data_IF_135024600348
#
_entry.id   IF_135024600348
#
_cell.length_a   1.000
_cell.length_b   1.000
_cell.length_c   1.000
_cell.angle_alpha   90.00
_cell.angle_beta   90.00
_cell.angle_gamma   90.00
#
_symmetry.space_group_name_H-M   'P 1'
#
loop_
_entity.id
_entity.type
_entity.pdbx_description
1 polymer ?
#
# COMPACT_ATOMS: atom_id res chain seq x y z
N UNK A 1 9.42 0.52 52.37
CA UNK A 1 8.51 -0.26 51.85
C UNK A 1 8.54 0.94 50.63
N UNK A 2 9.23 1.03 49.47
CA UNK A 2 8.48 1.70 48.22
C UNK A 2 7.97 1.51 47.20
N UNK A 3 6.81 2.36 47.02
CA UNK A 3 5.84 1.50 45.74
C UNK A 3 6.76 1.59 44.67
N UNK A 4 6.57 0.47 43.91
CA UNK A 4 7.21 0.78 42.13
C UNK A 4 6.30 1.67 41.72
N UNK A 5 6.34 2.87 41.09
CA UNK A 5 5.64 3.88 40.27
C UNK A 5 5.78 2.84 39.01
N UNK A 6 4.69 2.64 38.38
CA UNK A 6 5.07 1.79 37.26
C UNK A 6 4.91 2.90 36.03
N UNK A 7 6.43 3.11 35.71
CA UNK A 7 6.12 4.61 34.73
C UNK A 7 5.51 3.88 33.41
N UNK A 8 4.51 4.84 33.21
CA UNK A 8 3.32 4.60 31.97
C UNK A 8 4.57 4.08 30.54
N UNK A 9 5.47 4.24 30.43
CA UNK A 9 6.33 4.38 29.45
C UNK A 9 6.51 2.96 28.59
N UNK A 10 6.64 2.08 29.43
CA UNK A 10 6.98 0.77 29.17
C UNK A 10 6.08 -0.25 28.32
N UNK A 11 4.82 0.71 27.39
CA UNK A 11 4.30 0.08 26.66
C UNK A 11 4.87 0.12 25.18
N UNK A 12 6.03 0.95 25.36
CA UNK A 12 7.09 0.92 23.69
C UNK A 12 7.76 0.05 23.85
N UNK A 13 7.65 -0.87 24.15
CA UNK A 13 8.50 -2.15 24.14
C UNK A 13 8.60 -3.05 22.92
N UNK A 14 8.92 -2.81 21.75
CA UNK A 14 9.60 -3.28 20.49
C UNK A 14 8.73 -4.01 20.05
N UNK A 15 7.40 -3.87 19.10
CA UNK A 15 6.93 -4.06 18.83
C UNK A 15 7.36 -4.63 17.51
N UNK A 16 7.99 -5.82 16.88
CA UNK A 16 8.17 -5.79 15.95
C UNK A 16 7.40 -6.76 14.73
N UNK A 17 6.01 -6.36 15.26
CA UNK A 17 5.26 -6.73 14.09
C UNK A 17 5.45 -5.96 12.97
N UNK A 18 6.05 -4.67 12.74
CA UNK A 18 6.25 -3.68 11.79
C UNK A 18 7.32 -4.06 10.60
N UNK A 19 8.26 -4.50 11.58
CA UNK A 19 9.74 -5.58 10.67
C UNK A 19 9.20 -7.15 9.81
N UNK A 20 8.08 -7.58 10.79
CA UNK A 20 7.06 -9.14 10.39
C UNK A 20 6.05 -8.80 8.87
N UNK A 21 5.73 -7.69 9.01
CA UNK A 21 5.26 -6.87 7.61
C UNK A 21 6.04 -6.30 6.30
N UNK A 22 7.13 -6.01 7.00
CA UNK A 22 8.37 -5.49 6.03
C UNK A 22 8.81 -6.82 5.66
N UNK A 23 8.91 -7.89 5.80
CA UNK A 23 9.49 -9.45 5.52
C UNK A 23 8.12 -9.47 4.60
N UNK A 24 7.05 -9.76 5.08
CA UNK A 24 5.94 -10.12 4.55
C UNK A 24 5.88 -9.77 3.13
N UNK A 25 6.09 -8.51 2.96
CA UNK A 25 5.79 -7.38 2.04
C UNK A 25 6.77 -7.58 1.01
N UNK A 26 8.00 -7.77 1.15
CA UNK A 26 8.99 -7.75 0.49
C UNK A 26 9.02 -9.36 -0.01
N UNK A 27 8.43 -10.67 0.77
CA UNK A 27 8.40 -12.07 -0.31
C UNK A 27 7.08 -11.83 -0.69
N UNK A 28 6.25 -10.87 -1.19
CA UNK A 28 5.16 -10.56 -2.29
C UNK A 28 5.82 -9.90 -3.16
N UNK A 29 6.43 -9.12 -2.89
CA UNK A 29 7.84 -8.01 -4.35
C UNK A 29 8.47 -9.44 -4.67
N UNK A 30 9.09 -10.13 -4.06
CA UNK A 30 10.20 -11.29 -4.93
C UNK A 30 9.56 -12.48 -5.64
N UNK A 31 7.79 -12.40 -4.94
CA UNK A 31 7.29 -13.31 -5.48
C UNK A 31 6.55 -12.87 -7.11
N UNK A 32 6.22 -11.58 -7.05
CA UNK A 32 6.22 -11.53 -8.54
C UNK A 32 7.12 -11.07 -9.20
N UNK A 33 8.59 -10.92 -9.03
CA UNK A 33 9.15 -10.51 -9.69
C UNK A 33 9.54 -11.42 -10.78
N UNK A 34 9.65 -12.65 -10.93
CA UNK A 34 9.85 -13.47 -12.10
C UNK A 34 8.43 -13.31 -12.74
N UNK A 35 7.15 -13.31 -12.38
CA UNK A 35 6.21 -12.62 -13.28
C UNK A 35 6.56 -11.41 -14.60
N UNK A 36 6.60 -10.76 -13.62
CA UNK A 36 6.96 -9.17 -13.98
C UNK A 36 8.35 -9.39 -15.29
N UNK A 37 8.98 -10.14 -15.40
CA UNK A 37 10.26 -10.46 -16.27
C UNK A 37 9.84 -11.71 -17.02
N UNK A 38 9.38 -13.00 -16.75
CA UNK A 38 9.41 -14.41 -17.52
C UNK A 38 8.24 -14.33 -18.09
N UNK A 39 6.96 -13.20 -17.54
CA UNK A 39 5.70 -13.56 -17.86
C UNK A 39 5.12 -14.98 -17.52
N UNK A 40 5.87 -15.27 -16.99
CA UNK A 40 5.54 -17.24 -16.54
C UNK A 40 5.60 -17.52 -14.76
N UNK A 41 4.85 -17.98 -13.51
CA UNK A 41 4.23 -18.17 -12.59
C UNK A 41 4.84 -19.19 -12.49
N UNK A 42 5.60 -20.49 -13.18
CA UNK A 42 6.16 -21.63 -12.65
C UNK A 42 7.65 -21.26 -12.25
N UNK A 43 8.46 -20.09 -12.47
CA UNK A 43 9.51 -19.54 -12.26
C UNK A 43 9.68 -19.47 -10.31
N UNK A 44 8.89 -19.46 -10.09
CA UNK A 44 9.25 -19.07 -8.39
C UNK A 44 9.69 -19.41 -7.81
N UNK A 45 11.24 -19.19 -7.10
CA UNK A 45 12.39 -20.07 -6.46
C UNK A 45 11.44 -20.98 -5.53
N UNK A 46 10.38 -20.53 -4.99
CA UNK A 46 9.48 -21.85 -4.10
C UNK A 46 8.75 -22.98 -4.73
N UNK A 47 7.90 -21.85 -5.74
CA UNK A 47 7.49 -23.17 -6.90
C UNK A 47 7.98 -24.38 -7.09
N UNK A 48 9.36 -24.12 -7.15
CA UNK A 48 10.60 -25.03 -7.60
C UNK A 48 10.73 -25.64 -6.64
N UNK A 49 10.76 -25.72 -5.05
CA UNK A 49 10.91 -26.62 -4.52
C UNK A 49 9.88 -27.37 -3.42
N UNK A 50 8.87 -26.22 -3.49
CA UNK A 50 7.33 -26.79 -3.28
C UNK A 50 6.69 -27.58 -3.81
N UNK A 51 6.53 -26.69 -4.95
CA UNK A 51 5.51 -27.96 -6.37
C UNK A 51 4.26 -27.18 -6.60
N UNK A 52 3.64 -26.79 -5.44
CA UNK A 52 2.14 -26.03 -5.44
C UNK A 52 2.08 -25.30 -4.79
N UNK A 53 2.69 -24.64 -3.71
CA UNK A 53 2.92 -23.37 -3.04
C UNK A 53 3.54 -22.37 -3.64
N UNK A 54 2.27 -21.17 -3.51
CA UNK A 54 3.34 -20.01 -4.40
C UNK A 54 3.97 -18.91 -3.00
N UNK A 55 5.17 -18.36 -2.96
CA UNK A 55 5.12 -17.81 -1.47
C UNK A 55 4.71 -16.57 -1.45
N UNK A 56 4.08 -15.85 -2.78
CA UNK A 56 3.21 -14.94 -2.84
C UNK A 56 1.68 -14.99 -2.30
N UNK A 57 0.96 -16.06 -2.24
CA UNK A 57 0.29 -16.40 -1.53
C UNK A 57 0.50 -16.54 0.11
N UNK A 58 1.23 -17.52 0.57
CA UNK A 58 1.54 -17.38 1.80
C UNK A 58 1.63 -15.67 2.33
N UNK A 59 2.95 -15.48 1.88
CA UNK A 59 2.88 -13.77 2.32
C UNK A 59 2.23 -12.84 1.89
N UNK A 60 0.95 -12.72 0.94
CA UNK A 60 -0.22 -12.10 1.25
C UNK A 60 -0.80 -12.23 2.61
N UNK A 61 -1.64 -13.97 2.70
CA UNK A 61 -2.08 -14.17 4.18
C UNK A 61 -1.63 -13.95 5.20
N UNK A 62 -0.18 -13.90 5.37
CA UNK A 62 0.58 -13.52 6.60
C UNK A 62 0.49 -11.99 6.44
N UNK A 63 1.03 -11.26 5.70
CA UNK A 63 0.60 -9.77 5.76
C UNK A 63 -0.74 -9.18 6.08
N UNK A 64 -1.74 -9.90 5.70
CA UNK A 64 -3.15 -9.28 5.87
C UNK A 64 -3.29 -9.58 7.24
N UNK A 65 -3.20 -10.99 7.73
CA UNK A 65 -3.44 -11.76 9.35
C UNK A 65 -2.37 -10.45 9.99
N UNK A 66 -1.14 -10.32 10.08
CA UNK A 66 -0.63 -9.33 10.73
C UNK A 66 -1.20 -7.90 10.72
N UNK A 67 -1.67 -7.48 9.76
CA UNK A 67 -2.11 -5.88 9.08
C UNK A 67 -3.45 -5.74 10.12
N UNK A 68 -4.13 -7.03 9.89
CA UNK A 68 -5.58 -6.77 10.58
C UNK A 68 -5.69 -6.95 12.53
N UNK A 69 -4.50 -7.95 12.87
CA UNK A 69 -4.14 -8.03 13.97
C UNK A 69 -4.19 -6.43 14.88
N UNK A 70 -3.20 -5.98 13.74
CA UNK A 70 -2.76 -4.61 14.40
C UNK A 70 -3.80 -3.13 14.23
N UNK A 71 -4.84 -3.49 13.27
CA UNK A 71 -5.87 -2.39 12.90
C UNK A 71 -6.45 -2.98 14.33
N UNK A 72 -6.82 -4.28 14.57
CA UNK A 72 -8.18 -4.64 15.69
C UNK A 72 -7.56 -3.65 16.85
N UNK A 73 -6.32 -4.09 17.38
CA UNK A 73 -5.27 -3.64 18.71
C UNK A 73 -5.79 -1.88 18.46
N UNK A 74 -5.32 -1.65 17.50
CA UNK A 74 -5.60 0.21 17.03
C UNK A 74 -6.80 0.84 17.57
N UNK A 75 -7.78 -0.16 17.25
CA UNK A 75 -9.44 0.02 17.25
C UNK A 75 -9.69 -0.05 18.96
N UNK A 76 -9.43 -1.07 19.43
CA UNK A 76 -9.59 -0.95 20.87
C UNK A 76 -9.39 0.03 21.94
N UNK A 77 -8.00 0.47 21.35
CA UNK A 77 -7.04 1.71 21.88
C UNK A 77 -7.65 2.49 22.04
N UNK A 78 -8.46 2.80 20.96
CA UNK A 78 -8.87 4.49 20.27
C UNK A 78 -10.53 4.24 20.39
N UNK A 79 -11.24 5.36 21.06
CA UNK A 79 -12.34 5.50 21.70
C UNK A 79 -12.35 7.27 21.81
N UNK A 80 -13.31 8.03 20.83
CA UNK A 80 -14.49 7.47 20.07
C UNK A 80 -14.09 7.13 18.98
N UNK A 81 -14.70 6.22 17.70
CA UNK A 81 -14.51 5.26 16.31
C UNK A 81 -13.89 6.53 15.42
N UNK A 82 -14.58 7.59 15.44
CA UNK A 82 -14.17 9.25 14.72
C UNK A 82 -12.84 9.43 14.58
N UNK A 83 -12.47 9.21 15.71
CA UNK A 83 -10.92 9.87 16.53
C UNK A 83 -9.68 8.70 15.68
N UNK A 84 -10.29 7.27 15.55
CA UNK A 84 -10.06 6.78 14.81
C UNK A 84 -9.70 6.35 12.79
N UNK A 85 -10.89 6.79 12.94
CA UNK A 85 -11.24 7.18 11.36
C UNK A 85 -10.56 8.65 10.91
N UNK A 86 -10.33 9.59 11.96
CA UNK A 86 -9.36 10.75 11.13
C UNK A 86 -8.00 10.70 11.34
N UNK A 87 -7.55 10.07 12.45
CA UNK A 87 -5.99 9.41 12.36
C UNK A 87 -5.65 8.70 11.21
N UNK A 88 -6.26 8.03 10.55
CA UNK A 88 -6.29 6.81 9.08
C UNK A 88 -6.25 7.55 7.57
N UNK A 89 -7.18 8.50 7.71
CA UNK A 89 -7.59 9.50 6.66
C UNK A 89 -6.52 10.77 6.73
N UNK A 90 -5.81 11.56 7.88
CA UNK A 90 -4.65 12.01 7.59
C UNK A 90 -3.28 12.08 7.49
N UNK A 91 -3.73 10.24 7.54
CA UNK A 91 -2.46 9.38 7.30
C UNK A 91 -2.23 9.18 5.68
N UNK A 92 -3.33 7.86 5.34
CA UNK A 92 -3.42 7.96 3.66
C UNK A 92 -3.97 9.23 2.44
N UNK A 93 -4.60 9.62 3.04
CA UNK A 93 -4.82 10.79 2.30
C UNK A 93 -3.66 11.68 1.71
N UNK A 94 -2.53 12.22 2.70
CA UNK A 94 -1.48 13.26 1.97
C UNK A 94 -0.41 12.39 0.91
N UNK A 95 -0.29 11.00 1.41
CA UNK A 95 0.18 10.32 0.74
C UNK A 95 0.02 10.29 -0.83
N UNK A 96 -1.54 9.87 -0.95
CA UNK A 96 -1.96 9.17 -1.92
C UNK A 96 -2.53 11.06 -3.25
N UNK A 97 -2.14 12.02 -2.41
CA UNK A 97 -2.43 13.25 -3.10
C UNK A 97 -1.21 13.64 -3.46
N UNK A 98 0.06 13.11 -2.57
CA UNK A 98 1.50 13.66 -3.34
C UNK A 98 1.64 12.49 -4.25
N UNK A 99 1.29 10.91 -4.16
CA UNK A 99 1.56 10.00 -5.65
C UNK A 99 0.59 10.60 -6.52
N UNK A 100 -0.22 10.75 -6.25
CA UNK A 100 -1.13 11.93 -7.41
C UNK A 100 -1.01 12.77 -8.37
N UNK A 101 -0.42 13.75 -7.26
CA UNK A 101 0.41 14.47 -7.92
C UNK A 101 1.81 14.49 -8.77
N UNK A 102 2.61 13.28 -8.65
CA UNK A 102 3.51 12.95 -8.97
C UNK A 102 3.45 12.33 -10.40
N UNK A 103 1.97 11.38 -10.39
CA UNK A 103 1.77 10.88 -11.87
C UNK A 103 1.33 11.38 -12.34
N UNK A 104 0.54 12.88 -12.11
CA UNK A 104 0.08 14.18 -12.97
C UNK A 104 1.38 14.95 -13.38
N UNK A 105 2.20 15.27 -12.85
CA UNK A 105 2.95 16.06 -12.91
C UNK A 105 4.40 15.51 -13.72
N UNK A 106 5.17 14.10 -13.36
CA UNK A 106 6.07 13.87 -14.12
C UNK A 106 5.39 12.06 -14.99
N UNK A 107 4.58 11.18 -14.22
CA UNK A 107 4.29 10.21 -15.41
C UNK A 107 3.39 10.38 -16.57
N UNK A 108 2.63 11.22 -16.31
CA UNK A 108 1.70 12.01 -17.68
C UNK A 108 2.41 12.61 -18.74
N UNK A 109 3.53 13.22 -18.31
CA UNK A 109 4.27 14.35 -19.62
C UNK A 109 5.46 13.00 -19.97
N UNK A 110 5.79 12.00 -19.29
CA UNK A 110 6.52 11.66 -19.99
C UNK A 110 5.90 10.43 -20.46
N UNK A 111 4.80 10.00 -20.19
CA UNK A 111 3.71 8.90 -21.21
C UNK A 111 3.24 9.74 -22.48
N UNK A 112 3.29 11.05 -22.82
CA UNK A 112 2.76 11.75 -23.86
C UNK A 112 1.24 11.88 -23.52
N UNK A 113 1.15 12.43 -22.42
CA UNK A 113 -0.52 12.63 -21.63
C UNK A 113 -0.20 14.14 -21.92
N UNK A 114 -1.85 14.41 -22.43
CA UNK A 114 -1.94 16.20 -22.82
C UNK A 114 -2.67 16.83 -21.70
N UNK A 115 -1.38 17.27 -21.19
CA UNK A 115 -1.89 18.26 -19.60
C UNK A 115 -2.98 19.33 -19.88
N UNK A 116 -2.87 19.73 -21.59
CA UNK A 116 -4.27 21.24 -21.79
C UNK A 116 -5.48 20.36 -21.47
N UNK A 117 -5.54 19.21 -21.53
CA UNK A 117 -7.03 18.38 -21.84
C UNK A 117 -7.64 17.50 -20.68
N UNK A 118 -6.52 17.87 -19.25
CA UNK A 118 -6.43 17.71 -18.12
C UNK A 118 -7.84 18.73 -16.93
N UNK A 119 -8.82 18.39 -17.33
CA UNK A 119 -9.66 19.43 -16.35
C UNK A 119 -9.51 19.29 -14.64
N UNK A 120 -8.96 20.27 -14.21
CA UNK A 120 -8.42 20.30 -12.97
C UNK A 120 -9.97 19.90 -11.87
N UNK A 121 -11.17 20.29 -12.45
CA UNK A 121 -11.99 19.55 -11.67
C UNK A 121 -12.49 18.21 -11.20
N UNK A 122 -12.07 17.40 -12.99
CA UNK A 122 -12.18 16.05 -12.30
C UNK A 122 -11.13 15.32 -12.08
N UNK A 123 -9.72 16.20 -11.90
CA UNK A 123 -8.33 15.32 -11.74
C UNK A 123 -8.77 15.54 -9.91
N UNK A 124 -9.49 17.05 -9.17
CA UNK A 124 -9.90 17.40 -7.60
C UNK A 124 -10.64 16.12 -7.24
N UNK A 125 -12.21 16.07 -8.45
CA UNK A 125 -13.03 15.20 -7.66
C UNK A 125 -12.16 13.73 -7.78
N UNK A 126 -11.49 13.49 -8.59
CA UNK A 126 -10.48 11.89 -8.42
C UNK A 126 -10.27 11.91 -7.32
N UNK A 127 -8.91 12.50 -7.09
CA UNK A 127 -8.16 12.88 -5.96
C UNK A 127 -9.00 13.11 -4.52
N UNK A 128 -10.24 13.66 -4.33
CA UNK A 128 -11.05 13.91 -3.70
C UNK A 128 -11.61 12.11 -3.20
N UNK A 129 -11.91 11.13 -3.58
CA UNK A 129 -12.46 9.78 -4.00
C UNK A 129 -11.74 8.86 -4.25
N UNK A 130 -10.63 9.33 -4.08
CA UNK A 130 -9.58 8.08 -3.91
C UNK A 130 -9.57 7.41 -4.82
N UNK A 131 -9.84 8.19 -6.43
CA UNK A 131 -9.62 7.26 -7.69
C UNK A 131 -8.60 7.70 -8.36
N UNK A 132 -7.97 6.75 -9.19
CA UNK A 132 -6.46 6.87 -10.04
C UNK A 132 -6.91 8.18 -10.92
N UNK A 133 -5.90 9.09 -10.75
CA UNK A 133 -5.91 9.87 -12.03
C UNK A 133 -5.77 9.52 -13.18
N UNK A 134 -6.55 10.00 -14.03
CA UNK A 134 -6.50 9.93 -15.88
C UNK A 134 -6.51 11.10 -16.23
N UNK A 135 -5.32 11.01 -17.24
CA UNK A 135 -5.05 12.55 -17.87
C UNK A 135 -4.92 11.44 -19.50
N UNK A 136 -5.74 12.49 -20.38
CA UNK A 136 -6.41 12.09 -22.02
C UNK A 136 -4.75 11.87 -22.17
N UNK A 137 -4.59 10.79 -23.21
CA UNK A 137 -3.17 10.82 -23.98
C UNK A 137 -2.09 10.27 -23.19
N UNK A 138 -2.18 9.86 -22.08
CA UNK A 138 -1.27 9.14 -21.00
C UNK A 138 -0.57 7.94 -21.43
N UNK A 139 -1.74 7.21 -22.19
CA UNK A 139 -1.55 5.68 -22.35
C UNK A 139 -1.92 5.45 -23.84
N UNK A 140 -2.13 6.46 -24.60
CA UNK A 140 -2.85 6.34 -26.27
C UNK A 140 -1.48 5.52 -27.03
N UNK A 141 -0.40 4.88 -26.95
CA UNK A 141 0.31 4.57 -27.45
C UNK A 141 0.36 2.87 -27.17
N UNK A 142 -0.28 2.57 -25.98
CA UNK A 142 -1.08 1.54 -25.36
C UNK A 142 -1.70 0.42 -26.05
N UNK A 143 -1.41 -0.76 -26.18
CA UNK A 143 -2.71 -1.81 -26.86
C UNK A 143 -3.60 -2.20 -26.04
N UNK A 144 -3.76 -1.51 -24.92
CA UNK A 144 -4.88 -2.14 -23.60
C UNK A 144 -5.71 0.24 -23.21
N UNK A 145 -6.91 0.13 -23.92
CA UNK A 145 -7.61 0.82 -24.33
C UNK A 145 -8.75 1.23 -22.74
N UNK A 146 -8.65 1.79 -22.09
CA UNK A 146 -9.86 2.37 -20.59
C UNK A 146 -10.72 3.17 -20.85
#
# INVERSE_FOLDING_TARGET
>A
MIPLQQNPDDESRANNLGLVRLLFAALVVLSHAPELIDGNRSREPLTQVFGTLSLGELAVDGFFLVSGYLITRSYLNTRPFSAYLVKRAVRIYPGFLVASLVCIALVAPFAGGDLSAASILQCGVRALLLLMPVVSGAFAELPFRT
#
